data_IF_424888664404
#
_entry.id   IF_424888664404
#
_cell.length_a   1.000
_cell.length_b   1.000
_cell.length_c   1.000
_cell.angle_alpha   90.00
_cell.angle_beta   90.00
_cell.angle_gamma   90.00
#
_symmetry.space_group_name_H-M   'P 1'
#
loop_
_entity.id
_entity.type
_entity.pdbx_description
1 polymer ?
#
# COMPACT_ATOMS: atom_id res chain seq x y z
N UNK A 1 -1.08 -22.64 -10.43
CA UNK A 1 -1.38 -21.08 -9.70
C UNK A 1 -1.01 -21.14 -8.15
N UNK A 2 -1.00 -22.74 -7.69
CA UNK A 2 -0.77 -22.63 -6.10
C UNK A 2 0.51 -22.12 -5.81
N UNK A 3 1.26 -22.64 -6.65
CA UNK A 3 3.37 -22.09 -6.38
C UNK A 3 3.84 -21.10 -5.96
N UNK A 4 2.82 -19.71 -6.94
CA UNK A 4 3.06 -18.40 -6.66
C UNK A 4 3.09 -17.84 -5.32
N UNK A 5 1.40 -18.64 -5.39
CA UNK A 5 0.50 -17.81 -3.70
C UNK A 5 1.32 -18.47 -2.75
N UNK A 6 1.98 -19.08 -2.69
CA UNK A 6 2.69 -19.95 -1.75
C UNK A 6 4.08 -19.59 -1.18
N UNK A 7 4.53 -19.07 -2.43
CA UNK A 7 5.83 -18.44 -2.59
C UNK A 7 5.58 -17.08 -1.90
N UNK A 8 4.69 -16.47 -2.38
CA UNK A 8 4.99 -14.89 -1.92
C UNK A 8 3.89 -14.85 -0.21
N UNK A 9 3.10 -15.76 0.13
CA UNK A 9 3.20 -15.68 1.37
C UNK A 9 4.48 -15.94 2.16
N UNK A 10 5.11 -17.00 1.92
CA UNK A 10 6.62 -16.93 2.49
C UNK A 10 7.39 -16.18 2.49
N UNK A 11 7.76 -15.74 1.30
CA UNK A 11 8.37 -14.28 1.39
C UNK A 11 7.67 -13.32 2.61
N UNK A 12 6.36 -12.92 2.56
CA UNK A 12 5.71 -11.89 3.86
C UNK A 12 6.00 -12.23 5.16
N UNK A 13 6.11 -13.45 5.18
CA UNK A 13 6.56 -14.13 6.82
C UNK A 13 7.93 -13.76 6.85
N UNK A 14 9.27 -14.32 5.60
CA UNK A 14 10.30 -13.86 6.11
C UNK A 14 10.36 -12.54 5.99
N UNK A 15 10.16 -11.61 5.17
CA UNK A 15 10.03 -10.08 5.20
C UNK A 15 9.75 -9.68 7.02
N UNK A 16 8.24 -9.54 7.78
CA UNK A 16 8.06 -9.68 8.99
C UNK A 16 8.79 -9.98 9.76
N UNK A 17 9.41 -11.43 9.72
CA UNK A 17 10.26 -11.67 10.98
C UNK A 17 11.53 -10.90 10.79
N UNK A 18 12.47 -11.04 9.68
CA UNK A 18 13.50 -9.58 9.76
C UNK A 18 13.10 -8.69 10.10
N UNK A 19 12.32 -7.84 9.63
CA UNK A 19 11.78 -6.81 10.09
C UNK A 19 11.75 -6.59 11.76
N UNK A 20 10.72 -7.60 12.21
CA UNK A 20 10.88 -7.50 13.76
C UNK A 20 12.23 -7.50 14.19
N UNK A 21 13.20 -8.92 13.67
CA UNK A 21 14.85 -8.42 13.97
C UNK A 21 15.56 -7.54 14.26
N UNK A 22 15.16 -6.57 13.23
CA UNK A 22 15.89 -5.71 13.03
C UNK A 22 15.41 -4.26 13.85
N UNK A 23 13.80 -4.36 14.95
CA UNK A 23 13.64 -3.65 15.21
C UNK A 23 13.81 -4.19 17.03
N UNK A 24 14.27 -5.18 16.97
CA UNK A 24 14.70 -5.52 18.47
C UNK A 24 15.78 -5.26 18.31
N UNK A 25 17.17 -5.46 17.27
CA UNK A 25 18.41 -4.97 17.50
C UNK A 25 18.49 -3.32 17.72
N UNK A 26 17.72 -2.79 17.10
CA UNK A 26 17.52 -1.28 16.74
C UNK A 26 17.43 -1.03 18.32
N UNK A 27 16.02 -1.13 18.96
CA UNK A 27 15.79 -1.05 20.08
C UNK A 27 17.10 -1.41 21.27
N UNK A 28 17.54 -2.29 21.28
CA UNK A 28 18.61 -3.19 22.21
C UNK A 28 19.74 -2.29 21.74
N UNK A 29 20.11 -1.55 20.41
CA UNK A 29 21.52 -0.95 20.58
C UNK A 29 21.37 0.66 20.81
N UNK A 30 19.94 0.95 20.59
CA UNK A 30 19.45 2.57 21.12
C UNK A 30 19.62 2.54 22.92
N UNK A 31 19.28 1.42 23.26
CA UNK A 31 19.76 1.46 24.81
C UNK A 31 21.07 2.03 25.31
N UNK A 32 22.15 1.76 24.55
CA UNK A 32 23.27 2.51 24.89
C UNK A 32 23.95 3.53 24.34
N UNK A 33 23.28 3.99 23.02
CA UNK A 33 23.01 5.49 22.20
C UNK A 33 21.90 5.68 21.75
N UNK A 34 21.32 6.81 22.29
CA UNK A 34 20.51 7.95 21.72
C UNK A 34 20.55 8.30 20.01
N UNK A 35 21.10 7.36 19.26
CA UNK A 35 20.79 7.68 17.93
C UNK A 35 19.61 7.30 17.33
N UNK A 36 19.53 8.67 16.77
CA UNK A 36 17.77 9.01 16.08
C UNK A 36 17.90 7.91 14.81
N UNK A 37 18.93 7.77 14.00
CA UNK A 37 18.84 6.77 13.04
C UNK A 37 18.31 5.39 13.35
N UNK A 38 18.76 5.39 14.48
CA UNK A 38 18.43 3.27 15.20
C UNK A 38 17.21 3.71 15.29
N UNK A 39 16.59 4.67 15.78
CA UNK A 39 14.85 4.84 15.71
C UNK A 39 13.79 5.03 14.89
N UNK A 40 14.26 5.84 13.67
CA UNK A 40 13.76 6.26 12.49
C UNK A 40 13.78 4.36 11.75
N UNK A 41 15.21 3.96 11.82
CA UNK A 41 15.06 2.59 11.59
C UNK A 41 14.51 1.62 11.89
N UNK A 42 13.98 1.43 13.03
CA UNK A 42 12.92 0.65 13.87
C UNK A 42 11.35 1.32 13.72
N UNK A 43 11.14 2.71 13.14
CA UNK A 43 9.55 2.76 12.78
C UNK A 43 9.40 2.23 11.45
N UNK A 44 10.63 2.91 10.56
CA UNK A 44 10.76 2.10 9.08
C UNK A 44 10.15 0.52 9.30
N UNK A 45 11.13 -0.58 9.64
CA UNK A 45 10.53 -1.62 9.53
C UNK A 45 9.37 -1.88 10.65
N UNK A 46 9.03 -1.36 11.55
CA UNK A 46 7.90 -1.79 12.15
C UNK A 46 6.36 -1.29 11.16
N UNK A 47 6.74 -0.55 10.48
CA UNK A 47 5.85 -0.35 9.27
C UNK A 47 6.06 -1.45 8.18
N UNK A 48 7.31 -1.54 7.72
CA UNK A 48 6.64 -2.97 7.06
C UNK A 48 6.37 -3.87 7.71
N UNK A 49 6.72 -4.56 8.87
CA UNK A 49 5.99 -5.22 9.71
C UNK A 49 4.75 -5.29 9.44
N UNK A 50 4.21 -4.16 9.68
CA UNK A 50 2.77 -3.45 9.82
C UNK A 50 1.98 -4.23 8.24
N UNK A 51 2.82 -3.94 7.27
CA UNK A 51 2.24 -3.89 6.36
C UNK A 51 2.11 -5.55 5.60
N UNK A 52 3.21 -6.36 6.29
CA UNK A 52 3.11 -7.71 5.86
C UNK A 52 2.36 -8.18 6.54
N UNK A 53 2.32 -8.13 7.73
CA UNK A 53 1.05 -9.04 8.94
C UNK A 53 -0.71 -8.48 7.76
N UNK A 54 -0.69 -7.20 7.78
CA UNK A 54 -1.89 -7.08 6.63
C UNK A 54 -2.23 -7.46 5.73
N UNK A 55 -0.90 -7.71 4.62
CA UNK A 55 -1.29 -8.62 4.04
C UNK A 55 -1.58 -10.33 3.83
N UNK A 56 -0.72 -10.85 4.89
CA UNK A 56 -0.68 -11.72 5.31
C UNK A 56 -1.96 -12.27 5.56
N UNK A 57 -3.15 -11.35 6.14
CA UNK A 57 -4.43 -11.43 7.26
C UNK A 57 -5.05 -10.95 5.86
N UNK A 58 -5.02 -10.64 5.09
CA UNK A 58 -5.80 -10.22 3.73
C UNK A 58 -6.05 -11.39 2.74
N UNK A 59 -4.63 -12.21 2.76
CA UNK A 59 -4.58 -13.47 2.24
C UNK A 59 -5.11 -14.97 2.50
N UNK A 60 -4.98 -14.77 3.96
CA UNK A 60 -5.61 -15.84 5.11
C UNK A 60 -7.06 -15.59 5.09
N UNK A 61 -7.61 -14.16 4.99
CA UNK A 61 -9.00 -14.54 5.55
C UNK A 61 -10.13 -15.10 4.92
N UNK A 62 -10.69 -15.93 5.22
CA UNK A 62 -12.02 -16.70 4.88
C UNK A 62 -13.24 -15.50 5.20
N UNK A 63 -13.31 -14.67 5.29
CA UNK A 63 -14.31 -13.44 5.54
C UNK A 63 -14.53 -12.22 4.94
N UNK A 64 -15.34 -11.34 4.23
CA UNK A 64 -14.91 -10.59 3.21
C UNK A 64 -14.74 -9.49 4.16
N UNK A 65 -15.33 -9.33 5.85
CA UNK A 65 -15.02 -8.26 6.61
C UNK A 65 -13.88 -8.25 7.45
N UNK A 66 -12.96 -9.24 7.48
CA UNK A 66 -11.75 -9.12 7.94
C UNK A 66 -10.73 -8.90 6.92
N UNK A 67 -10.75 -9.38 5.12
CA UNK A 67 -10.15 -9.52 4.56
C UNK A 67 -10.18 -7.34 4.62
N UNK A 68 -11.02 -6.77 4.32
CA UNK A 68 -10.95 -5.17 4.12
C UNK A 68 -10.31 -4.38 5.66
N UNK A 69 -10.42 -5.47 6.27
CA UNK A 69 -9.46 -4.38 7.56
C UNK A 69 -8.32 -5.02 7.79
N UNK A 70 -7.34 -5.77 7.25
CA UNK A 70 -6.21 -6.45 6.75
C UNK A 70 -5.84 -5.28 5.73
N UNK A 71 -6.71 -5.30 4.81
CA UNK A 71 -6.41 -4.78 3.48
C UNK A 71 -6.29 -3.18 4.02
N UNK A 72 -6.98 -2.35 4.77
CA UNK A 72 -6.84 -1.21 5.22
C UNK A 72 -5.69 -1.23 5.89
N UNK A 73 -5.16 -1.84 7.10
CA UNK A 73 -3.96 -1.95 7.79
C UNK A 73 -2.64 -2.17 7.14
N UNK A 74 -3.24 -2.80 5.79
CA UNK A 74 -2.20 -2.56 4.78
C UNK A 74 -1.45 -1.61 4.01
N UNK A 75 -2.73 -0.85 3.55
CA UNK A 75 -2.82 0.28 3.14
C UNK A 75 -2.24 1.71 3.62
N UNK A 76 -2.46 1.65 4.94
CA UNK A 76 -2.14 2.87 5.86
C UNK A 76 -0.55 2.20 5.95
N UNK A 77 -0.05 1.43 6.38
CA UNK A 77 1.26 1.14 6.11
C UNK A 77 1.70 1.73 4.71
N UNK A 78 1.33 1.33 4.19
CA UNK A 78 1.55 1.83 2.15
C UNK A 78 2.15 3.22 2.30
N UNK A 79 0.85 3.78 2.85
CA UNK A 79 1.00 5.44 2.99
C UNK A 79 2.11 6.26 3.62
N UNK A 80 2.35 5.09 5.18
CA UNK A 80 3.40 5.83 5.88
C UNK A 80 4.95 5.33 5.48
N UNK A 81 5.06 4.49 4.42
CA UNK A 81 6.63 4.20 4.15
C UNK A 81 7.23 5.41 3.24
N UNK A 82 6.55 6.58 2.69
CA UNK A 82 7.18 7.68 1.54
C UNK A 82 7.75 8.38 3.36
N UNK A 83 6.74 8.35 3.76
CA UNK A 83 7.36 9.68 4.73
C UNK A 83 8.41 9.06 5.93
N UNK A 84 8.57 7.87 6.34
CA UNK A 84 8.99 7.03 7.01
C UNK A 84 10.33 6.96 6.28
N UNK A 85 10.73 6.37 5.07
CA UNK A 85 11.85 6.38 4.20
C UNK A 85 12.54 7.64 3.94
N UNK A 86 11.76 9.23 3.74
CA UNK A 86 12.82 10.32 3.50
C UNK A 86 13.28 10.95 4.55
N UNK A 87 12.59 10.62 5.79
CA UNK A 87 12.88 10.60 7.29
C UNK A 87 14.27 9.65 7.76
N UNK A 88 14.41 8.62 7.11
CA UNK A 88 15.24 7.76 7.42
C UNK A 88 16.65 8.13 6.56
N UNK A 89 16.14 8.76 5.48
CA UNK A 89 17.42 9.02 4.48
C UNK A 89 17.79 10.21 5.23
N UNK A 90 16.68 11.51 5.43
CA UNK A 90 17.42 12.50 5.65
C UNK A 90 18.36 12.42 7.14
N UNK A 91 18.17 11.51 8.01
CA UNK A 91 19.21 10.72 9.46
C UNK A 91 20.48 10.42 9.20
N UNK A 92 20.26 9.57 7.67
CA UNK A 92 21.00 8.68 7.02
C UNK A 92 22.42 9.51 6.34
N UNK A 93 22.03 10.75 5.67
CA UNK A 93 23.09 11.86 4.83
C UNK A 93 23.08 13.00 6.28
N UNK A 94 22.93 12.75 7.74
CA UNK A 94 23.62 13.73 8.79
C UNK A 94 22.48 15.06 8.90
N UNK A 95 21.03 14.94 7.75
CA UNK A 95 20.48 16.17 8.34
C UNK A 95 19.87 16.54 9.18
N UNK A 96 19.75 15.73 10.33
CA UNK A 96 19.02 15.94 11.65
C UNK A 96 18.73 17.50 12.01
N UNK A 97 19.34 18.61 11.11
CA UNK A 97 18.79 20.00 11.54
C UNK A 97 17.37 20.27 10.69
N UNK A 98 17.40 19.36 9.63
CA UNK A 98 16.22 19.92 8.78
C UNK A 98 14.56 18.85 9.15
N UNK A 99 15.04 17.58 10.03
CA UNK A 99 13.74 17.00 10.61
C UNK A 99 13.02 17.62 11.35
N UNK A 100 12.65 17.78 11.61
CA UNK A 100 11.74 18.46 12.03
C UNK A 100 9.88 17.96 12.47
N UNK A 101 9.14 18.36 13.36
CA UNK A 101 7.93 17.59 13.07
C UNK A 101 7.23 18.68 12.00
N UNK A 102 7.33 19.57 11.70
CA UNK A 102 6.80 20.56 10.67
C UNK A 102 7.28 19.88 9.13
N UNK A 103 8.51 19.73 9.63
CA UNK A 103 9.19 18.95 8.13
C UNK A 103 8.06 17.42 7.73
N UNK A 104 7.97 16.81 8.66
CA UNK A 104 7.57 15.32 8.89
C UNK A 104 5.71 15.54 8.37
N UNK A 105 5.14 16.84 9.28
CA UNK A 105 3.97 16.79 9.05
C UNK A 105 3.40 17.51 7.38
N UNK A 106 4.43 18.45 6.93
CA UNK A 106 4.33 18.80 5.38
C UNK A 106 4.42 17.66 4.78
N UNK A 107 5.21 16.68 4.75
CA UNK A 107 5.84 15.39 3.95
C UNK A 107 4.25 14.25 4.42
N UNK A 108 3.83 14.45 5.57
CA UNK A 108 2.77 13.23 5.70
C UNK A 108 1.60 13.92 5.14
N UNK A 109 1.35 15.55 4.35
CA UNK A 109 0.16 16.06 3.99
C UNK A 109 -0.32 14.89 2.61
N UNK A 110 0.67 14.54 1.56
CA UNK A 110 0.19 13.92 0.41
C UNK A 110 0.06 12.98 0.52
N UNK A 111 0.61 11.86 1.37
CA UNK A 111 0.61 10.61 1.44
C UNK A 111 -1.54 10.48 1.86
N UNK A 112 -1.29 11.13 3.29
CA UNK A 112 -2.38 11.69 4.02
C UNK A 112 -3.60 12.06 2.98
N UNK A 113 -3.46 12.83 2.01
CA UNK A 113 -4.45 13.50 1.01
C UNK A 113 -4.93 12.38 0.23
N UNK A 114 -3.84 10.93 -0.40
CA UNK A 114 -3.97 10.09 -1.14
C UNK A 114 -5.17 8.97 -0.55
N UNK A 115 -4.36 8.98 0.97
CA UNK A 115 -5.49 8.35 1.57
C UNK A 115 -6.85 8.13 1.13
N UNK A 116 -7.08 9.27 2.07
CA UNK A 116 -8.21 9.90 1.62
C UNK A 116 -9.00 10.02 0.71
N UNK A 117 -8.42 10.18 -0.77
CA UNK A 117 -9.31 10.41 -1.73
C UNK A 117 -8.75 8.69 -2.25
N UNK A 118 -8.36 7.58 -1.59
CA UNK A 118 -8.82 5.90 -1.81
C UNK A 118 -9.86 6.12 -0.87
N UNK A 119 -9.71 6.58 0.32
CA UNK A 119 -11.11 5.48 1.30
C UNK A 119 -12.49 6.59 0.50
N UNK A 120 -12.53 8.02 0.07
CA UNK A 120 -13.44 8.77 -0.62
C UNK A 120 -13.71 8.17 -1.90
N UNK A 121 -13.14 7.75 -2.83
CA UNK A 121 -13.17 6.67 -4.02
C UNK A 121 -13.42 5.31 -3.76
N UNK A 122 -13.16 4.89 -2.40
CA UNK A 122 -13.54 3.28 -2.30
C UNK A 122 -14.77 3.29 -1.87
N UNK A 123 -15.74 4.34 -1.59
CA UNK A 123 -17.08 4.89 -1.38
C UNK A 123 -18.08 5.29 -2.87
N UNK A 124 -17.20 5.87 -3.73
CA UNK A 124 -17.27 6.08 -5.23
C UNK A 124 -17.15 4.57 -5.80
N UNK A 125 -17.25 3.45 -5.95
CA UNK A 125 -16.98 2.60 -6.64
C UNK A 125 -17.78 1.78 -6.86
N UNK A 126 -18.75 3.05 -7.56
CA UNK A 126 -20.32 3.39 -8.28
C UNK A 126 -19.89 3.36 -10.45
N UNK A 127 -18.28 3.79 -9.52
CA UNK A 127 -17.75 4.97 -10.83
C UNK A 127 -17.15 4.24 -12.21
N UNK A 128 -16.33 2.46 -11.96
CA UNK A 128 -15.66 1.88 -12.53
C UNK A 128 -16.80 1.45 -13.78
N UNK A 129 -16.72 1.41 -14.81
CA UNK A 129 -17.67 0.75 -15.79
C UNK A 129 -17.97 -0.69 -15.84
N UNK A 130 -18.82 -1.14 -14.98
CA UNK A 130 -18.62 -2.83 -15.24
C UNK A 130 -18.12 -3.54 -17.16
N UNK A 131 -17.90 -4.34 -17.17
CA UNK A 131 -17.39 -5.10 -18.63
C UNK A 131 -18.30 -4.65 -19.79
N UNK A 132 -19.72 -5.01 -18.90
CA UNK A 132 -20.71 -5.34 -19.71
C UNK A 132 -21.22 -4.33 -20.45
N UNK A 133 -20.52 -2.72 -19.92
CA UNK A 133 -21.39 -1.40 -20.59
C UNK A 133 -20.34 -1.09 -21.74
N UNK A 134 -19.26 -2.04 -22.13
CA UNK A 134 -18.45 -2.63 -23.77
C UNK A 134 -18.83 -3.31 -24.10
N UNK A 135 -19.98 -4.31 -24.29
CA UNK A 135 -20.48 -5.22 -24.91
C UNK A 135 -21.18 -4.85 -25.90
N UNK A 136 -22.65 -3.88 -25.14
CA UNK A 136 -23.27 -3.31 -25.60
C UNK A 136 -23.55 -1.73 -26.71
N UNK A 137 -22.37 -1.48 -26.17
CA UNK A 137 -22.06 -0.66 -26.96
C UNK A 137 -21.38 -0.53 -28.67
N UNK A 138 -20.53 -1.63 -28.50
CA UNK A 138 -20.44 -2.30 -29.56
C UNK A 138 -21.45 -2.86 -30.50
N UNK A 139 -22.63 -2.62 -30.16
CA UNK A 139 -23.83 -3.35 -31.22
C UNK A 139 -24.93 -2.42 -31.35
N UNK A 140 -24.05 -1.03 -32.19
CA UNK A 140 -24.97 -0.41 -33.39
C UNK A 140 -24.16 0.17 -34.51
N UNK A 141 -24.58 0.03 -35.58
CA UNK A 141 -26.11 -0.63 -36.16
C UNK A 141 -26.34 -1.48 -37.40
N UNK A 142 -27.67 -1.82 -37.22
CA UNK A 142 -28.02 -2.65 -38.31
C UNK A 142 -27.37 -1.74 -39.89
N UNK A 143 -26.59 -2.45 -40.40
CA UNK A 143 -26.14 -1.89 -41.81
C UNK A 143 -27.77 -1.99 -42.84
N UNK A 144 -27.81 -0.40 -42.96
CA UNK A 144 -29.13 -0.24 -44.07
C UNK A 144 -28.97 -1.07 -45.00
N UNK A 145 -29.99 -2.14 -45.80
CA UNK A 145 -31.08 -2.55 -47.06
C UNK A 145 -30.35 -2.17 -47.82
N UNK A 146 -29.39 -1.97 -48.58
CA UNK A 146 -28.61 -2.04 -49.98
C UNK A 146 -29.70 -2.77 -50.88
N UNK A 147 -30.64 -1.60 -51.19
CA UNK A 147 -30.83 -1.60 -52.85
C UNK A 147 -29.96 -1.57 -53.96
N UNK A 148 -29.90 -2.60 -54.25
CA UNK A 148 -29.48 -2.54 -56.04
C UNK A 148 -30.54 -3.98 -56.72
N UNK A 149 -31.46 -3.57 -57.60
CA UNK A 149 -31.93 -3.39 -59.07
C UNK A 149 -31.05 -4.20 -59.93
N UNK A 150 -32.23 -4.71 -60.74
CA UNK A 150 -32.18 -5.57 -62.09
C UNK A 150 -32.81 -6.77 -61.91
N UNK A 151 -34.13 -7.06 -62.45
CA UNK A 151 -34.84 -6.96 -64.04
C UNK A 151 -36.25 -6.64 -63.89
#
# INVERSE_FOLDING_TARGET
>A
MTDLHSVYVGALLVAAVLSVGVVVYALRKRRNRQDRLAVTLAVMMSITCAWSVGSLGAHLSASASATWFWFGLSNVATFALPVTWTVFAAHYAGYDRHVTRRTIGLLAVVPALTFLTMVTNGFQAGSWPTPDSSAETLTLPTRPAGRTTST
#
